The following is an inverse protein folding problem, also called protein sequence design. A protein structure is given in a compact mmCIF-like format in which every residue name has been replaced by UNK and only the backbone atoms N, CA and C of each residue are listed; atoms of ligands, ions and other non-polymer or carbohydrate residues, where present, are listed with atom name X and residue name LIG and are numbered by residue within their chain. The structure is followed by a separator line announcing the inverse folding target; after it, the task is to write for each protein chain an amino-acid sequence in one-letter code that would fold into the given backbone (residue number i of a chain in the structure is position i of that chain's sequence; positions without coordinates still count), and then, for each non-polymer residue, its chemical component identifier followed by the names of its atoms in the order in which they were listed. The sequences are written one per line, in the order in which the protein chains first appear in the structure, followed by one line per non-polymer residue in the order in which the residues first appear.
data_IF_148183937226
#
_entry.id   IF_148183937226
#
_cell.length_a   1.000
_cell.length_b   1.000
_cell.length_c   1.000
_cell.angle_alpha   90.00
_cell.angle_beta   90.00
_cell.angle_gamma   90.00
#
_symmetry.space_group_name_H-M   'P 1'
#
loop_
_entity.id
_entity.type
_entity.pdbx_description
1 polymer ?
#
# COMPACT_ATOMS: atom_id res chain seq x y z
N UNK A 1 -22.70 82.45 5.36
CA UNK A 1 -21.32 81.58 5.35
C UNK A 1 -22.00 80.13 4.94
N UNK A 2 -21.19 79.60 4.30
CA UNK A 2 -21.91 78.17 3.66
C UNK A 2 -20.90 77.34 3.86
N UNK A 3 -21.10 75.98 4.66
CA UNK A 3 -20.37 75.50 5.13
C UNK A 3 -20.09 74.00 4.45
N UNK A 4 -19.32 73.60 3.66
CA UNK A 4 -19.38 72.41 2.60
C UNK A 4 -18.82 71.41 3.71
N UNK A 5 -19.92 70.13 3.46
CA UNK A 5 -20.63 68.95 3.62
C UNK A 5 -19.04 68.20 2.88
N UNK A 6 -18.00 67.59 3.59
CA UNK A 6 -17.27 66.33 3.64
C UNK A 6 -17.56 65.22 3.22
N UNK A 7 -18.05 64.63 2.28
CA UNK A 7 -18.21 63.38 2.09
C UNK A 7 -16.65 62.20 2.50
N UNK A 8 -16.91 61.85 4.01
CA UNK A 8 -16.12 60.40 3.67
C UNK A 8 -16.62 59.34 3.31
N UNK A 9 -15.89 58.55 1.99
CA UNK A 9 -16.26 57.15 1.40
C UNK A 9 -15.24 56.21 2.66
N UNK A 10 -15.59 55.49 3.22
CA UNK A 10 -15.26 54.60 4.12
C UNK A 10 -14.80 53.04 2.69
N UNK A 11 -14.16 53.06 2.11
CA UNK A 11 -13.50 51.64 1.49
C UNK A 11 -13.52 50.65 2.24
N UNK A 12 -14.54 49.92 2.38
CA UNK A 12 -13.96 48.41 2.91
C UNK A 12 -13.63 47.49 2.30
N UNK A 13 -12.16 47.50 2.26
CA UNK A 13 -11.14 46.54 1.83
C UNK A 13 -11.61 45.15 2.12
N UNK A 14 -12.06 44.43 1.69
CA UNK A 14 -12.35 42.74 1.50
C UNK A 14 -10.77 42.04 1.74
N UNK A 15 -10.16 42.02 2.77
CA UNK A 15 -9.31 41.29 2.36
C UNK A 15 -9.28 39.90 2.22
N UNK A 16 -9.23 39.16 1.15
CA UNK A 16 -9.24 37.54 1.31
C UNK A 16 -8.38 36.89 2.00
N UNK A 17 -8.12 36.89 3.47
CA UNK A 17 -7.58 35.70 3.91
C UNK A 17 -7.01 34.48 2.89
N UNK A 18 -6.26 34.42 2.41
CA UNK A 18 -6.42 33.28 1.41
C UNK A 18 -5.32 32.10 2.96
N UNK A 19 -6.08 31.42 3.29
CA UNK A 19 -5.43 30.34 4.32
C UNK A 19 -4.38 29.53 3.40
N UNK A 20 -3.11 29.31 4.29
CA UNK A 20 -2.31 28.38 3.02
C UNK A 20 -2.63 27.17 3.25
N UNK A 21 -2.95 26.33 2.06
CA UNK A 21 -3.17 25.31 1.87
C UNK A 21 -2.34 23.77 2.60
N UNK A 22 -2.59 23.26 3.80
CA UNK A 22 -1.47 22.29 4.42
C UNK A 22 -1.47 21.50 3.54
N UNK A 23 0.01 21.06 3.43
CA UNK A 23 0.95 20.31 2.37
C UNK A 23 -0.22 18.71 2.84
N UNK A 24 -0.42 18.20 1.73
CA UNK A 24 -0.86 16.30 2.17
C UNK A 24 -0.18 16.04 2.42
N UNK A 25 -0.50 15.00 4.05
CA UNK A 25 0.51 14.36 4.30
C UNK A 25 1.20 13.40 2.78
N UNK A 26 2.38 13.14 3.78
CA UNK A 26 3.17 11.66 2.48
C UNK A 26 2.42 10.59 2.85
N UNK A 27 2.68 10.11 1.77
CA UNK A 27 1.53 8.66 1.52
C UNK A 27 2.50 7.56 2.49
N UNK A 28 1.63 6.83 3.51
CA UNK A 28 2.40 6.09 3.89
C UNK A 28 3.43 4.88 2.92
N UNK A 29 4.20 4.62 3.42
CA UNK A 29 5.49 3.88 2.69
C UNK A 29 4.72 2.42 2.49
N UNK A 30 4.50 1.97 3.73
CA UNK A 30 4.04 0.36 3.51
C UNK A 30 2.79 0.46 2.34
N UNK A 31 1.97 1.10 2.43
CA UNK A 31 0.57 0.89 1.56
C UNK A 31 1.07 1.15 0.57
N UNK A 32 2.26 2.24 -0.17
CA UNK A 32 2.50 2.18 -1.09
C UNK A 32 3.35 1.24 -1.84
N UNK A 33 3.73 0.12 -1.11
CA UNK A 33 4.27 -1.56 -1.18
C UNK A 33 3.70 -1.80 -1.95
N UNK A 34 2.02 -1.73 -0.81
CA UNK A 34 0.93 -2.87 -1.39
C UNK A 34 0.20 -2.17 -2.53
N UNK A 35 -0.07 -1.04 -2.65
CA UNK A 35 -0.95 -0.79 -4.00
C UNK A 35 0.46 -1.23 -4.95
N UNK A 36 1.79 -0.85 -4.88
CA UNK A 36 2.48 -1.29 -5.96
C UNK A 36 2.19 -2.95 -6.30
N UNK A 37 2.25 -3.84 -5.33
CA UNK A 37 1.76 -4.85 -5.50
C UNK A 37 0.47 -5.52 -6.31
N UNK A 38 -0.11 -4.78 -5.51
CA UNK A 38 -1.76 -5.02 -6.45
C UNK A 38 -1.81 -4.95 -8.08
N UNK A 39 -1.38 -3.32 -7.98
CA UNK A 39 -0.50 -2.56 -9.41
C UNK A 39 -0.34 -3.57 -10.39
N UNK A 40 1.04 -4.08 -9.87
CA UNK A 40 1.66 -5.45 -10.49
C UNK A 40 1.12 -6.95 -10.84
N UNK A 41 0.41 -7.14 -9.87
CA UNK A 41 -0.80 -8.18 -9.87
C UNK A 41 -1.34 -8.01 -10.86
N UNK A 42 -2.37 -7.29 -11.03
CA UNK A 42 -3.59 -6.19 -11.71
C UNK A 42 -3.09 -6.32 -12.87
N UNK A 43 -1.54 -6.29 -13.81
CA UNK A 43 -1.29 -6.21 -15.05
C UNK A 43 -0.74 -7.59 -15.14
N UNK A 44 -0.33 -8.18 -14.18
CA UNK A 44 -0.03 -9.95 -14.80
C UNK A 44 1.58 -10.12 -14.23
N UNK A 45 2.08 -9.31 -13.77
CA UNK A 45 3.53 -8.90 -13.14
C UNK A 45 4.02 -9.69 -11.73
N UNK A 46 4.06 -10.72 -12.00
CA UNK A 46 4.71 -11.61 -10.66
C UNK A 46 5.44 -11.21 -10.50
N UNK A 47 6.78 -10.66 -10.98
CA UNK A 47 8.08 -10.07 -10.61
C UNK A 47 8.17 -8.88 -9.83
N UNK A 48 6.98 -8.03 -10.64
CA UNK A 48 6.91 -6.57 -9.98
C UNK A 48 5.79 -6.96 -8.92
N UNK A 49 4.90 -7.67 -8.32
CA UNK A 49 4.42 -8.14 -7.37
C UNK A 49 5.71 -8.67 -6.49
N UNK A 50 6.64 -9.46 -6.69
CA UNK A 50 7.25 -10.04 -5.67
C UNK A 50 8.63 -8.55 -5.20
N UNK A 51 8.53 -7.63 -5.68
CA UNK A 51 9.00 -6.14 -5.60
C UNK A 51 8.90 -5.76 -3.87
N UNK A 52 7.52 -6.15 -3.62
CA UNK A 52 7.28 -5.92 -2.52
C UNK A 52 8.12 -6.61 -1.03
N UNK A 53 8.60 -7.64 -1.25
CA UNK A 53 9.15 -8.80 -0.56
C UNK A 53 11.03 -8.49 -0.78
N UNK A 54 10.98 -8.81 0.86
CA UNK A 54 12.58 -8.49 0.97
C UNK A 54 13.38 -9.75 0.07
N UNK A 55 14.49 -9.36 -1.04
CA UNK A 55 15.14 -10.54 -1.58
C UNK A 55 16.63 -10.72 -1.18
N UNK A 56 15.80 -11.88 -0.38
CA UNK A 56 16.69 -12.76 0.70
C UNK A 56 16.19 -14.58 0.92
N UNK A 57 17.37 -15.04 1.62
CA UNK A 57 17.61 -16.43 1.33
C UNK A 57 16.08 -16.74 3.16
N UNK A 58 16.28 -15.44 3.37
CA UNK A 58 15.46 -15.52 4.79
C UNK A 58 14.00 -15.25 4.54
N UNK A 59 13.25 -14.59 3.24
CA UNK A 59 12.06 -14.26 3.63
C UNK A 59 11.22 -15.54 3.41
N UNK A 60 10.29 -15.34 4.30
CA UNK A 60 9.23 -16.57 4.82
C UNK A 60 8.05 -16.29 4.38
N UNK A 61 7.35 -17.37 4.07
CA UNK A 61 6.03 -17.14 3.49
C UNK A 61 5.09 -18.95 3.92
N UNK A 62 4.23 -18.25 4.78
CA UNK A 62 3.51 -19.24 5.12
C UNK A 62 2.27 -19.49 4.76
N UNK A 63 1.62 -20.73 4.57
CA UNK A 63 0.31 -21.07 4.08
C UNK A 63 -0.38 -22.29 4.01
N UNK A 64 -1.34 -22.09 5.66
CA UNK A 64 -1.61 -23.45 5.75
C UNK A 64 -0.64 -24.15 6.52
N UNK A 65 -0.48 -25.40 6.78
CA UNK A 65 0.57 -25.92 7.44
C UNK A 65 2.34 -25.94 6.22
N UNK A 66 2.51 -25.42 5.59
CA UNK A 66 3.58 -25.20 4.82
C UNK A 66 3.96 -23.45 4.78
N UNK A 67 5.33 -23.47 5.31
CA UNK A 67 6.87 -22.88 5.09
C UNK A 67 7.29 -23.13 4.15
N UNK A 68 7.99 -21.96 3.50
CA UNK A 68 8.57 -21.65 2.21
C UNK A 68 9.30 -20.60 2.70
N UNK A 69 10.94 -20.47 2.44
CA UNK A 69 11.58 -19.98 2.66
C UNK A 69 12.67 -19.24 1.21
N UNK A 70 13.23 -18.36 1.50
CA UNK A 70 14.15 -17.56 0.60
C UNK A 70 13.16 -16.83 -0.40
N UNK A 71 13.51 -15.59 -0.83
CA UNK A 71 12.60 -15.16 -1.91
C UNK A 71 12.42 -15.53 -3.60
N UNK A 72 13.62 -16.28 -3.85
CA UNK A 72 13.39 -16.76 -5.37
C UNK A 72 12.52 -18.02 -5.24
N UNK A 73 12.46 -18.76 -4.25
CA UNK A 73 11.36 -19.94 -4.28
C UNK A 73 9.88 -19.85 -3.87
N UNK A 74 9.53 -18.44 -3.03
CA UNK A 74 8.86 -17.93 -2.87
C UNK A 74 7.54 -17.47 -4.20
N UNK A 75 8.58 -16.86 -4.93
CA UNK A 75 8.93 -16.00 -6.66
C UNK A 75 7.88 -17.57 -7.44
N UNK A 76 9.12 -18.40 -6.99
CA UNK A 76 8.93 -19.48 -8.61
C UNK A 76 7.29 -20.17 -8.33
N UNK A 77 7.01 -20.79 -6.77
CA UNK A 77 5.95 -21.20 -5.87
C UNK A 77 4.62 -20.18 -6.73
N UNK A 78 4.83 -18.39 -7.03
CA UNK A 78 3.83 -17.79 -7.32
C UNK A 78 3.68 -18.08 -8.94
N UNK A 79 4.63 -18.21 -9.50
CA UNK A 79 4.95 -18.43 -10.88
C UNK A 79 4.11 -19.49 -11.58
N UNK A 80 4.49 -20.91 -10.59
CA UNK A 80 3.82 -22.00 -10.88
C UNK A 80 2.54 -21.59 -10.99
N UNK A 81 1.55 -21.40 -9.66
CA UNK A 81 0.61 -21.29 -9.45
C UNK A 81 -0.44 -20.45 -9.77
N UNK A 82 -0.03 -19.48 -10.23
CA UNK A 82 -0.21 -18.40 -11.14
C UNK A 82 0.39 -18.17 -12.59
N UNK A 83 0.24 -19.57 -12.91
CA UNK A 83 0.70 -19.13 -14.54
C UNK A 83 0.15 -18.78 -15.74
N UNK A 84 -1.23 -18.05 -15.48
CA UNK A 84 -2.45 -17.18 -16.22
C UNK A 84 -2.60 -16.42 -15.56
N UNK A 85 -3.37 -15.76 -16.40
CA UNK A 85 -4.53 -14.13 -15.82
C UNK A 85 -5.52 -14.96 -15.56
N UNK A 86 -6.18 -15.76 -16.20
CA UNK A 86 -7.28 -16.65 -15.57
C UNK A 86 -7.02 -16.95 -13.99
N UNK A 87 -5.71 -17.78 -14.18
CA UNK A 87 -5.74 -18.03 -12.35
C UNK A 87 -5.19 -17.09 -11.50
N UNK A 88 -4.59 -15.81 -11.97
CA UNK A 88 -4.35 -14.57 -11.18
C UNK A 88 -6.02 -13.93 -10.96
N UNK A 89 -6.34 -13.53 -11.50
CA UNK A 89 -7.62 -13.11 -11.62
C UNK A 89 -7.38 -11.54 -10.91
N UNK A 90 -8.49 -10.80 -10.49
CA UNK A 90 -8.31 -9.25 -10.19
C UNK A 90 -7.71 -9.30 -8.61
N UNK A 91 -6.40 -8.74 -7.96
CA UNK A 91 -6.55 -8.51 -6.55
C UNK A 91 -6.71 -7.44 -5.95
N UNK A 92 -7.47 -7.71 -4.71
CA UNK A 92 -7.99 -6.62 -4.09
C UNK A 92 -7.42 -6.67 -2.29
N UNK A 93 -6.21 -5.95 -1.70
CA UNK A 93 -6.36 -6.00 -0.55
C UNK A 93 -7.72 -5.35 0.11
N UNK A 94 -7.77 -5.10 1.80
CA UNK A 94 -8.78 -4.63 2.49
C UNK A 94 -8.93 -4.90 3.52
N UNK A 95 -9.23 -4.10 4.17
CA UNK A 95 -9.32 -3.94 5.69
C UNK A 95 -7.70 -3.59 6.64
N UNK A 96 -6.79 -2.81 5.75
CA UNK A 96 -5.29 -2.83 6.00
C UNK A 96 -5.13 -2.19 7.38
N UNK A 97 -4.35 -2.53 8.74
CA UNK A 97 -4.29 -2.26 9.68
C UNK A 97 -2.90 -2.69 9.92
N UNK A 98 -2.14 -1.25 9.80
CA UNK A 98 -0.45 -1.28 9.97
C UNK A 98 -0.37 -1.01 11.38
N UNK A 99 0.49 -1.66 12.20
CA UNK A 99 1.13 -1.61 13.48
C UNK A 99 2.81 -1.51 13.43
N UNK A 100 3.18 0.00 13.76
CA UNK A 100 4.50 0.01 14.14
C UNK A 100 5.13 -0.56 14.94
N UNK A 101 6.14 -1.19 15.21
CA UNK A 101 6.73 -2.38 15.66
C UNK A 101 8.08 -0.90 16.12
N UNK A 102 8.72 0.21 15.99
CA UNK A 102 9.29 1.05 15.99
C UNK A 102 9.95 1.30 14.74
N UNK A 103 10.92 2.09 14.37
CA UNK A 103 11.40 3.01 13.57
C UNK A 103 11.87 2.07 12.15
N UNK A 104 11.95 1.27 12.41
CA UNK A 104 12.20 -0.09 11.23
C UNK A 104 11.38 -1.15 11.02
N UNK A 105 10.40 -1.75 11.43
CA UNK A 105 9.55 -2.53 11.75
C UNK A 105 8.16 -2.64 11.65
N UNK A 106 7.19 -3.34 11.15
CA UNK A 106 5.57 -2.78 11.64
C UNK A 106 5.20 -4.23 10.84
N UNK A 107 3.79 -4.63 11.90
CA UNK A 107 2.76 -5.60 11.34
C UNK A 107 1.72 -4.80 10.57
N UNK A 108 1.40 -5.81 9.67
CA UNK A 108 0.42 -5.16 8.44
C UNK A 108 -1.05 -7.01 8.70
N UNK A 109 -2.05 -6.18 9.02
CA UNK A 109 -3.07 -6.52 9.21
C UNK A 109 -4.19 -6.45 8.13
N UNK A 110 -4.62 -7.71 7.26
CA UNK A 110 -5.06 -7.11 6.24
C UNK A 110 -6.32 -8.59 5.52
N UNK A 111 -6.81 -8.27 4.52
CA UNK A 111 -7.54 -9.41 3.78
C UNK A 111 -7.11 -9.37 2.15
N UNK A 112 -6.90 -10.29 1.66
CA UNK A 112 -7.10 -10.56 0.37
C UNK A 112 -7.88 -10.97 -0.25
N UNK A 113 -8.36 -10.79 -1.77
CA UNK A 113 -9.21 -11.45 -2.52
C UNK A 113 -8.99 -11.46 -4.17
N UNK A 114 -8.96 -12.54 -4.83
CA UNK A 114 -9.10 -12.80 -6.50
C UNK A 114 -10.13 -12.60 -6.92
N UNK A 115 -10.84 -11.64 -7.94
CA UNK A 115 -12.10 -12.03 -8.43
C UNK A 115 -11.89 -12.88 -9.83
N UNK A 116 -12.38 -13.61 -10.17
CA UNK A 116 -12.08 -14.63 -11.15
C UNK A 116 -13.04 -14.96 -11.79
N UNK A 117 -13.25 -15.42 -13.25
CA UNK A 117 -14.44 -15.82 -13.78
C UNK A 117 -15.44 -16.32 -13.38
N UNK A 118 -14.62 -17.62 -12.15
CA UNK A 118 -15.44 -18.81 -11.74
C UNK A 118 -15.63 -18.84 -10.22
N UNK A 119 -14.71 -18.03 -9.25
CA UNK A 119 -14.43 -18.18 -8.37
C UNK A 119 -14.13 -17.10 -7.74
N UNK A 120 -14.21 -16.72 -6.09
CA UNK A 120 -13.54 -15.70 -5.57
C UNK A 120 -12.86 -16.15 -4.15
N UNK A 121 -11.57 -16.39 -4.60
CA UNK A 121 -10.75 -17.50 -3.36
C UNK A 121 -10.61 -15.63 -2.88
N UNK A 122 -10.56 -15.87 -1.47
CA UNK A 122 -10.03 -14.89 -0.27
C UNK A 122 -9.54 -15.41 0.83
N UNK A 123 -8.98 -14.59 1.77
CA UNK A 123 -8.42 -14.82 3.12
C UNK A 123 -7.96 -13.81 3.68
N UNK A 124 -7.15 -14.05 5.08
CA UNK A 124 -6.62 -12.90 5.63
C UNK A 124 -4.94 -12.86 5.59
N UNK A 125 -4.28 -12.09 5.75
CA UNK A 125 -2.73 -12.44 5.85
C UNK A 125 -2.26 -11.35 7.25
N UNK A 126 -1.37 -11.64 7.80
CA UNK A 126 -0.48 -10.83 8.54
C UNK A 126 0.74 -10.84 7.86
N UNK A 127 1.54 -9.54 7.82
CA UNK A 127 2.92 -9.37 7.27
C UNK A 127 3.73 -8.71 8.22
N UNK A 128 5.20 -9.39 8.58
CA UNK A 128 6.19 -8.68 8.70
C UNK A 128 6.61 -7.75 7.69
N UNK A 129 6.93 -6.19 8.33
CA UNK A 129 7.25 -5.68 7.17
C UNK A 129 8.92 -5.26 8.14
N UNK A 130 10.11 -4.95 7.13
CA UNK A 130 11.32 -3.86 7.94
C UNK A 130 11.87 -3.35 7.12
N UNK A 131 12.07 -2.20 7.39
CA UNK A 131 12.84 -0.85 6.71
C UNK A 131 14.51 -1.22 6.21
N UNK A 132 14.63 -1.59 4.84
CA UNK A 132 15.88 -2.14 4.56
C UNK A 132 16.60 -0.86 3.76
N UNK A 133 17.44 -1.13 3.33
CA UNK A 133 18.39 -0.12 2.00
C UNK A 133 17.69 0.16 1.17
N UNK A 134 16.77 -0.35 0.74
CA UNK A 134 15.80 -0.01 -0.38
C UNK A 134 14.68 0.06 -0.47
N UNK A 135 14.27 0.50 1.10
CA UNK A 135 12.67 0.80 1.64
C UNK A 135 12.25 -0.43 2.76
N UNK A 136 10.77 -0.38 2.43
CA UNK A 136 10.02 -1.22 2.90
C UNK A 136 9.82 -2.18 2.40
N UNK A 137 10.27 -3.78 3.25
CA UNK A 137 9.90 -4.91 2.02
C UNK A 137 9.16 -5.63 3.38
N UNK A 138 8.86 -6.98 2.79
CA UNK A 138 7.76 -8.36 3.78
C UNK A 138 8.92 -8.70 3.98
N UNK A 139 9.13 -9.29 5.05
CA UNK A 139 10.37 -10.37 5.26
C UNK A 139 9.75 -11.87 5.67
N UNK A 140 8.37 -11.86 6.15
CA UNK A 140 7.63 -12.69 6.54
C UNK A 140 6.29 -12.23 5.87
N UNK A 141 5.68 -13.42 5.60
CA UNK A 141 4.53 -13.31 4.82
C UNK A 141 3.38 -14.62 5.76
N UNK A 142 2.78 -14.67 6.55
CA UNK A 142 1.33 -15.29 6.51
C UNK A 142 0.18 -15.09 6.29
N UNK A 143 -0.04 -16.09 5.73
CA UNK A 143 -1.70 -16.06 4.23
C UNK A 143 -2.43 -17.14 4.24
N UNK A 144 -3.71 -16.83 4.44
CA UNK A 144 -4.87 -18.44 4.88
C UNK A 144 -5.65 -18.24 3.64
#
# INVERSE_FOLDING_TARGET
MKIPLRLLCFSLGWQLLLAPLAPAAAPDPIRAVLAAQVAAWNRGDIDGFMQGYARSGKTTFVSGDKVTHGWQTVRDRYAKKYDSRAKMGRLTFSGLTITPLGADAAIVLGSWSLQRAGDQPHGKFTLLFRRLPEGWRIVLDHTS
#
